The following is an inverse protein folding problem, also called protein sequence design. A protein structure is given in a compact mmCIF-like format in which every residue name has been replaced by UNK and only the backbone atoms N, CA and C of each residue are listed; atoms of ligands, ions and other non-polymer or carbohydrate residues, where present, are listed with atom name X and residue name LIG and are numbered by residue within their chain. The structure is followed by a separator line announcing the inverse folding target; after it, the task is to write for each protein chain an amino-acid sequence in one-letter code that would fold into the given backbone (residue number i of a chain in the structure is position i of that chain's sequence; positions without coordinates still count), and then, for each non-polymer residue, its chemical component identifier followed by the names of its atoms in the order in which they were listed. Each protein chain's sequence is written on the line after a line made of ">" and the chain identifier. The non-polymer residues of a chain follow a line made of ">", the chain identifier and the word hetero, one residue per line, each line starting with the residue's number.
data_IF_442561742258
#
_entry.id   IF_442561742258
#
_cell.length_a   1.000
_cell.length_b   1.000
_cell.length_c   1.000
_cell.angle_alpha   90.00
_cell.angle_beta   90.00
_cell.angle_gamma   90.00
#
_symmetry.space_group_name_H-M   'P 1'
#
loop_
_entity.id
_entity.type
_entity.pdbx_description
1 polymer ?
#
# COMPACT_ATOMS: atom_id res chain seq x y z
N UNK A 1 -1.62 -3.18 3.60
CA UNK A 1 -1.03 -3.54 4.50
C UNK A 1 0.48 -3.61 4.53
N UNK A 2 0.99 -4.25 3.24
CA UNK A 2 2.49 -4.39 3.21
C UNK A 2 3.16 -3.10 3.19
N UNK A 3 2.87 -2.23 2.56
CA UNK A 3 2.97 -0.96 2.23
C UNK A 3 2.89 -0.10 3.98
N UNK A 4 2.69 -0.39 4.47
CA UNK A 4 2.41 0.18 5.64
C UNK A 4 3.62 -0.50 7.21
N UNK A 5 4.40 -1.47 6.72
CA UNK A 5 5.16 -2.23 7.11
C UNK A 5 6.81 -1.26 6.43
N UNK A 6 7.71 -1.16 7.67
CA UNK A 6 8.98 -0.91 7.58
C UNK A 6 10.30 -1.70 5.81
N UNK A 7 9.92 -3.24 6.51
CA UNK A 7 10.16 -4.25 6.09
C UNK A 7 9.26 -5.04 4.89
N UNK A 8 9.24 -5.52 3.92
CA UNK A 8 8.75 -5.98 2.95
C UNK A 8 9.91 -7.47 2.68
N UNK A 9 8.88 -8.59 3.06
CA UNK A 9 9.58 -9.95 2.64
C UNK A 9 8.76 -10.82 1.57
N UNK A 10 8.46 -11.34 1.16
CA UNK A 10 7.61 -11.38 0.18
C UNK A 10 8.27 -13.04 -0.84
N UNK A 11 7.35 -13.87 -1.30
CA UNK A 11 8.16 -14.53 -2.35
C UNK A 11 7.72 -14.63 -3.93
N UNK A 12 8.45 -15.04 -4.64
CA UNK A 12 8.34 -14.14 -6.25
C UNK A 12 6.82 -15.13 -6.82
N UNK A 13 6.16 -15.39 -6.31
CA UNK A 13 4.93 -15.47 -6.84
C UNK A 13 3.83 -14.70 -5.87
N UNK A 14 4.22 -13.78 -5.27
CA UNK A 14 3.42 -12.95 -4.60
C UNK A 14 2.86 -11.92 -5.09
N UNK A 15 1.69 -11.24 -5.27
CA UNK A 15 1.26 -9.78 -6.02
C UNK A 15 1.09 -8.95 -5.20
N UNK A 16 1.31 -7.56 -5.82
CA UNK A 16 0.69 -6.29 -4.47
C UNK A 16 -0.24 -5.80 -5.68
N UNK A 17 -1.41 -5.34 -5.09
CA UNK A 17 -2.81 -4.83 -5.82
C UNK A 17 -3.49 -4.05 -4.96
N UNK A 18 -3.76 -2.63 -5.46
CA UNK A 18 -4.64 -1.48 -4.72
C UNK A 18 -5.81 -1.59 -5.57
N UNK A 19 -7.26 -2.30 -4.96
CA UNK A 19 -7.81 -2.65 -6.01
C UNK A 19 -9.20 -1.32 -5.67
N UNK A 20 -9.59 -0.44 -4.54
CA UNK A 20 -10.71 0.15 -4.43
C UNK A 20 -11.32 1.06 -5.10
N UNK A 21 -10.43 1.28 -6.40
CA UNK A 21 -11.26 1.84 -7.77
C UNK A 21 -11.88 0.88 -8.41
N UNK A 22 -12.07 -0.46 -7.95
CA UNK A 22 -12.71 -1.63 -8.83
C UNK A 22 -14.01 -2.13 -7.64
N UNK A 23 -14.11 -1.15 -7.00
CA UNK A 23 -15.38 -1.03 -6.46
C UNK A 23 -15.79 0.63 -5.96
N UNK A 24 -15.80 1.15 -6.80
CA UNK A 24 -16.06 2.79 -7.18
C UNK A 24 -15.89 3.50 -5.70
N UNK A 25 -14.90 3.17 -4.64
CA UNK A 25 -14.34 3.78 -3.60
C UNK A 25 -13.00 4.86 -3.64
N UNK A 26 -12.46 5.45 -3.44
CA UNK A 26 -11.32 6.00 -2.76
C UNK A 26 -10.76 4.82 -2.15
N UNK A 27 -9.21 5.29 -1.82
CA UNK A 27 -8.26 4.60 -0.81
C UNK A 27 -8.11 5.86 0.03
N UNK A 28 -8.30 5.50 1.47
CA UNK A 28 -8.09 6.35 2.31
C UNK A 28 -6.85 6.66 2.68
N UNK A 29 -6.95 8.19 2.44
CA UNK A 29 -5.59 9.44 2.39
C UNK A 29 -4.63 8.78 3.37
N UNK A 30 -4.27 8.21 4.15
CA UNK A 30 -3.41 7.55 5.15
C UNK A 30 -2.80 6.50 4.35
N UNK A 31 -3.47 5.23 3.50
CA UNK A 31 -3.29 4.07 2.61
C UNK A 31 -2.42 4.95 1.63
N UNK A 32 -2.98 5.82 1.42
CA UNK A 32 -2.54 6.34 0.06
C UNK A 32 -0.76 7.16 0.44
N UNK A 33 -0.58 7.97 1.62
CA UNK A 33 0.41 8.46 2.16
C UNK A 33 1.86 7.30 2.46
N UNK A 34 1.11 5.85 2.76
CA UNK A 34 2.01 4.61 3.40
C UNK A 34 2.37 4.44 1.70
N UNK A 35 1.72 3.92 0.60
CA UNK A 35 1.80 3.76 -0.67
C UNK A 35 2.97 4.49 -1.19
N UNK A 36 2.94 5.98 -1.25
CA UNK A 36 3.91 7.33 -1.63
C UNK A 36 5.55 6.68 -0.94
N UNK A 37 4.98 6.86 0.33
CA UNK A 37 6.51 6.74 1.26
C UNK A 37 7.41 4.87 0.81
N UNK A 38 6.46 4.05 0.16
CA UNK A 38 6.66 2.90 -0.17
C UNK A 38 7.28 2.50 -1.69
N UNK A 39 7.07 3.35 -2.88
CA UNK A 39 6.95 2.95 -3.77
C UNK A 39 7.30 4.36 -4.73
N UNK A 40 7.69 4.31 -5.85
CA UNK A 40 7.82 5.67 -6.38
C UNK A 40 6.79 5.99 -7.22
N UNK A 41 6.14 7.78 -7.03
CA UNK A 41 5.24 7.93 -7.07
C UNK A 41 4.85 7.58 -9.02
N UNK A 42 5.44 7.24 -9.80
CA UNK A 42 5.20 6.58 -11.10
C UNK A 42 4.02 5.46 -10.99
N UNK A 43 4.54 4.53 -9.93
CA UNK A 43 4.53 3.18 -9.63
C UNK A 43 2.99 3.18 -8.92
N UNK A 44 3.32 3.94 -8.12
CA UNK A 44 2.00 4.24 -6.63
C UNK A 44 0.77 4.86 -8.29
N UNK A 45 1.16 5.90 -8.97
CA UNK A 45 -0.24 5.86 -9.83
C UNK A 45 -0.76 4.72 -10.47
N UNK A 46 0.21 3.95 -11.16
CA UNK A 46 -0.12 2.82 -12.00
C UNK A 46 -0.72 2.06 -11.31
N UNK A 47 -0.39 1.72 -10.02
CA UNK A 47 -1.25 0.75 -9.08
C UNK A 47 -2.70 1.43 -8.60
N UNK A 48 -2.76 2.70 -8.21
CA UNK A 48 -4.15 3.12 -8.01
C UNK A 48 -4.74 3.52 -9.08
N UNK A 49 -4.21 3.73 -10.35
CA UNK A 49 -5.01 4.23 -11.40
C UNK A 49 -5.54 3.10 -12.49
N UNK A 50 -5.03 1.91 -12.06
CA UNK A 50 -5.19 0.89 -13.25
C UNK A 50 -6.08 -0.42 -12.20
N UNK A 51 -5.32 -0.22 -11.25
CA UNK A 51 -6.06 -1.37 -10.19
C UNK A 51 -5.51 -2.95 -10.64
N UNK A 52 -4.35 -2.80 -11.24
CA UNK A 52 -3.74 -4.06 -12.37
C UNK A 52 -2.98 -4.46 -10.71
N UNK A 53 -2.54 -5.80 -10.48
CA UNK A 53 -0.99 -6.10 -9.33
C UNK A 53 -0.05 -6.37 -10.35
N UNK A 54 0.97 -5.70 -9.11
CA UNK A 54 2.38 -5.82 -9.82
C UNK A 54 2.75 -7.18 -9.04
N UNK A 55 3.63 -7.79 -9.64
CA UNK A 55 4.08 -8.98 -8.96
C UNK A 55 5.47 -8.77 -8.35
N UNK A 56 6.01 -9.60 -6.95
CA UNK A 56 6.49 -8.99 -6.26
C UNK A 56 8.22 -8.69 -6.81
N UNK A 57 8.01 -9.53 -7.87
CA UNK A 57 9.54 -9.42 -8.32
C UNK A 57 9.71 -8.30 -9.45
N UNK A 58 8.57 -7.29 -9.64
CA UNK A 58 8.42 -6.85 -10.64
C UNK A 58 9.76 -5.81 -10.77
N UNK A 59 10.18 -4.96 -11.85
CA UNK A 59 11.59 -4.21 -11.55
C UNK A 59 10.78 -2.72 -11.28
N UNK A 60 9.12 -2.45 -11.31
CA UNK A 60 8.33 -1.77 -10.08
C UNK A 60 9.17 -1.78 -8.35
N UNK A 61 8.95 -3.05 -8.40
CA UNK A 61 8.90 -3.31 -7.31
C UNK A 61 10.41 -3.57 -6.36
N UNK A 62 11.32 -3.19 -7.16
CA UNK A 62 12.76 -3.28 -6.49
C UNK A 62 12.99 -2.00 -6.04
N UNK A 63 13.48 -2.44 -4.61
CA UNK A 63 13.72 -1.49 -3.62
C UNK A 63 12.94 -1.48 -2.41
N UNK A 64 11.45 -2.05 -3.03
CA UNK A 64 10.47 -1.91 -2.29
C UNK A 64 10.63 -3.20 -1.56
N UNK A 65 10.47 -4.31 -2.29
CA UNK A 65 10.75 -5.72 -1.44
C UNK A 65 11.94 -5.84 -1.05
N UNK A 66 12.15 -5.95 0.40
CA UNK A 66 13.49 -5.70 0.91
C UNK A 66 14.07 -7.54 0.67
N UNK A 67 13.24 -8.64 0.69
CA UNK A 67 13.94 -9.91 0.02
C UNK A 67 12.75 -10.40 -0.56
N UNK A 68 13.29 -11.43 -1.56
CA UNK A 68 12.59 -11.95 -2.63
C UNK A 68 12.77 -13.26 -2.16
N UNK A 69 11.62 -14.12 -2.17
CA UNK A 69 12.20 -15.49 -1.78
C UNK A 69 11.50 -16.57 -2.92
N UNK A 70 12.31 -17.78 -3.45
CA UNK A 70 11.87 -18.58 -4.36
C UNK A 70 10.61 -19.01 -3.97
N UNK A 71 10.50 -19.43 -2.73
CA UNK A 71 9.38 -20.45 -2.02
C UNK A 71 8.95 -20.07 -0.95
N UNK A 72 8.38 -21.07 -0.43
CA UNK A 72 7.83 -20.74 1.02
C UNK A 72 8.58 -21.31 2.33
N UNK A 73 9.43 -22.46 2.08
CA UNK A 73 10.67 -22.25 2.69
C UNK A 73 11.91 -20.93 2.58
N UNK A 74 12.41 -20.98 1.21
CA UNK A 74 13.15 -19.46 2.04
C UNK A 74 12.47 -18.37 2.16
N UNK A 75 11.32 -18.29 2.36
CA UNK A 75 10.27 -17.37 2.96
C UNK A 75 10.60 -17.23 3.98
N UNK A 76 10.35 -18.61 4.80
CA UNK A 76 10.18 -18.45 5.82
C UNK A 76 11.69 -18.35 6.86
N UNK A 77 13.03 -18.80 5.70
CA UNK A 77 14.19 -18.41 6.68
C UNK A 77 14.66 -16.86 6.01
N UNK A 78 14.08 -16.31 5.13
CA UNK A 78 14.58 -15.11 5.39
C UNK A 78 14.03 -13.98 6.11
N UNK A 79 12.64 -14.22 6.14
CA UNK A 79 12.20 -13.23 7.41
C UNK A 79 12.84 -13.66 9.07
N UNK A 80 12.77 -15.34 9.18
CA UNK A 80 12.87 -15.71 10.77
C UNK A 80 14.86 -14.83 10.59
N UNK A 81 15.68 -14.57 9.36
CA UNK A 81 17.14 -14.23 10.00
C UNK A 81 16.90 -12.94 9.74
N UNK A 82 16.30 -11.89 8.92
CA UNK A 82 15.90 -10.99 9.52
C UNK A 82 15.42 -9.85 10.42
N UNK A 83 14.20 -11.09 11.01
CA UNK A 83 13.91 -10.79 12.59
C UNK A 83 14.98 -10.97 13.63
N UNK A 84 15.66 -12.63 13.84
CA UNK A 84 16.98 -12.61 14.59
C UNK A 84 17.95 -11.43 14.33
N UNK A 85 18.17 -10.71 12.93
CA UNK A 85 19.03 -9.80 13.27
C UNK A 85 18.86 -8.43 13.66
N UNK A 86 17.56 -7.97 13.46
CA UNK A 86 17.05 -6.71 13.87
C UNK A 86 17.13 -7.25 15.64
N UNK A 87 16.78 -8.25 16.35
CA UNK A 87 16.34 -8.68 17.49
C UNK A 87 17.67 -8.51 17.98
N UNK A 88 19.03 -9.16 17.80
CA UNK A 88 20.14 -9.33 17.94
C UNK A 88 21.19 -7.80 18.15
N UNK A 89 20.09 -6.80 17.71
CA UNK A 89 21.09 -5.38 18.18
C UNK A 89 20.68 -4.42 19.44
N UNK A 90 20.99 -3.44 19.25
CA UNK A 90 20.41 -2.92 20.80
C UNK A 90 19.22 -2.16 20.13
N UNK A 91 17.76 -2.61 21.67
CA UNK A 91 16.84 -2.70 21.14
C UNK A 91 16.64 -0.56 20.90
N UNK A 92 17.31 0.01 22.08
CA UNK A 92 16.97 1.18 22.10
C UNK A 92 17.93 2.28 20.89
N UNK A 93 18.45 1.94 20.50
CA UNK A 93 19.32 2.42 19.30
C UNK A 93 18.26 2.49 18.14
N UNK A 94 17.57 0.89 17.80
CA UNK A 94 16.60 1.02 16.68
C UNK A 94 16.04 1.71 16.51
N UNK A 95 14.64 1.71 17.96
CA UNK A 95 13.57 2.56 18.26
C UNK A 95 13.98 3.97 18.24
N UNK A 96 15.46 4.47 18.40
CA UNK A 96 15.75 6.04 18.12
C UNK A 96 16.04 6.28 17.00
N UNK A 97 16.95 5.27 16.02
CA UNK A 97 16.88 5.67 14.54
C UNK A 97 15.56 5.42 13.73
N UNK A 98 14.74 4.57 13.87
CA UNK A 98 13.39 4.57 13.25
C UNK A 98 12.32 5.33 13.56
N UNK A 99 11.81 6.13 14.94
CA UNK A 99 11.65 7.45 15.41
C UNK A 99 11.96 8.79 14.69
N UNK A 100 13.47 8.87 14.55
CA UNK A 100 14.23 9.90 13.87
C UNK A 100 13.94 9.71 12.29
N UNK A 101 14.05 8.51 11.57
CA UNK A 101 13.44 8.29 10.50
C UNK A 101 12.56 8.51 9.75
N UNK A 102 11.42 8.16 10.59
CA UNK A 102 9.97 8.74 10.49
C UNK A 102 9.56 10.34 10.87
N UNK A 103 9.99 10.84 11.53
CA UNK A 103 10.12 11.85 11.67
C UNK A 103 10.49 13.27 10.32
N UNK A 104 11.46 12.71 9.65
CA UNK A 104 11.98 13.34 8.86
C UNK A 104 11.17 12.69 7.53
N UNK A 105 10.69 11.41 7.77
CA UNK A 105 9.98 11.25 6.32
C UNK A 105 8.65 11.69 6.48
N UNK A 106 7.64 12.07 7.26
CA UNK A 106 6.50 12.92 7.98
C UNK A 106 6.65 14.22 7.51
N UNK A 107 7.85 14.98 7.53
CA UNK A 107 7.93 16.09 7.50
C UNK A 107 7.04 17.32 6.46
N UNK A 108 5.87 16.41 5.84
CA UNK A 108 5.23 17.55 5.09
C UNK A 108 4.13 17.38 5.66
N UNK A 109 3.44 18.55 6.70
CA UNK A 109 2.24 17.86 7.08
C UNK A 109 0.92 18.78 5.77
N UNK A 110 -0.23 18.35 5.68
CA UNK A 110 -1.01 18.49 4.78
C UNK A 110 -1.44 19.29 5.35
N UNK A 111 -1.81 20.17 4.54
CA UNK A 111 -2.23 22.22 5.24
C UNK A 111 -3.71 21.21 4.83
N UNK A 112 -4.68 22.42 6.25
CA UNK A 112 -6.26 21.62 6.70
C UNK A 112 -6.81 21.57 5.57
N UNK A 113 -7.27 22.79 4.44
CA UNK A 113 -7.94 22.91 3.53
C UNK A 113 -7.35 21.83 2.80
N UNK A 114 -6.15 21.02 2.34
CA UNK A 114 -6.31 20.37 1.35
C UNK A 114 -6.50 18.55 1.82
N UNK A 115 -6.38 18.70 3.66
CA UNK A 115 -7.10 17.58 3.90
C UNK A 115 -8.42 17.27 4.27
N UNK A 116 -9.49 18.81 4.39
CA UNK A 116 -10.49 18.67 4.35
C UNK A 116 -11.34 18.44 2.64
N UNK A 117 -10.69 19.09 1.64
CA UNK A 117 -10.99 18.83 1.06
C UNK A 117 -10.71 17.20 0.19
N UNK A 118 -9.77 16.50 0.65
CA UNK A 118 -10.02 15.08 0.67
C UNK A 118 -10.84 14.47 1.41
N UNK A 119 -11.11 14.95 2.48
CA UNK A 119 -12.46 14.29 3.01
C UNK A 119 -13.73 13.88 2.18
N UNK A 120 -14.24 15.30 2.01
CA UNK A 120 -15.41 15.72 0.79
C UNK A 120 -15.23 14.89 -0.18
N UNK A 121 -13.98 15.04 -1.34
CA UNK A 121 -14.17 13.59 -1.90
C UNK A 121 -13.86 12.38 -1.87
N UNK A 122 -13.54 11.76 -0.39
CA UNK A 122 -13.99 10.02 -0.44
C UNK A 122 -15.21 10.26 0.24
N UNK A 123 -16.01 10.75 0.59
CA UNK A 123 -17.41 11.12 1.25
C UNK A 123 -18.34 11.00 0.18
N UNK A 124 -18.08 11.88 -0.63
CA UNK A 124 -18.81 11.85 -2.16
C UNK A 124 -18.85 10.80 -2.83
N UNK A 125 -17.69 9.58 -2.61
CA UNK A 125 -18.09 8.20 -3.59
C UNK A 125 -18.47 7.36 -2.27
N UNK A 126 -17.85 7.30 -0.86
CA UNK A 126 -18.91 6.76 -0.72
C UNK A 126 -20.38 6.49 -0.71
N UNK A 127 -20.85 7.77 -0.88
CA UNK A 127 -22.37 8.05 -0.92
C UNK A 127 -22.71 7.98 -2.55
N UNK A 128 -21.97 7.83 -3.52
CA UNK A 128 -22.24 7.42 -5.19
C UNK A 128 -23.30 6.09 -5.23
N UNK A 129 -23.72 6.55 -6.38
CA UNK A 129 -24.13 5.10 -7.08
C UNK A 129 -23.09 4.26 -7.43
N UNK A 130 -22.36 4.39 -8.09
CA UNK A 130 -20.83 3.89 -8.45
C UNK A 130 -20.42 3.08 -6.88
N UNK A 131 -20.35 3.56 -5.98
CA UNK A 131 -20.32 2.56 -4.82
C UNK A 131 -20.90 1.38 -4.68
N UNK A 132 -22.35 1.62 -5.21
CA UNK A 132 -23.69 0.59 -4.74
C UNK A 132 -23.10 -0.22 -6.04
N UNK A 133 -23.15 -0.02 -7.19
CA UNK A 133 -22.78 -0.62 -8.41
C UNK A 133 -21.57 -1.62 -8.28
N UNK A 134 -20.69 -1.25 -7.70
CA UNK A 134 -19.42 -1.82 -7.20
C UNK A 134 -19.74 -2.84 -6.02
N UNK A 135 -20.16 -2.65 -5.35
CA UNK A 135 -20.57 -3.72 -4.29
C UNK A 135 -21.93 -4.81 -4.58
N UNK A 136 -22.65 -4.39 -6.15
CA UNK A 136 -23.44 -5.50 -6.16
C UNK A 136 -22.68 -5.80 -7.37
N UNK A 137 -21.76 -5.64 -7.98
CA UNK A 137 -21.23 -6.28 -9.05
C UNK A 137 -20.09 -7.09 -8.29
N UNK A 138 -19.34 -6.97 -7.27
CA UNK A 138 -18.76 -7.50 -6.51
C UNK A 138 -19.22 -9.17 -5.73
N UNK A 139 -21.06 -9.13 -5.32
CA UNK A 139 -21.57 -9.92 -4.92
C UNK A 139 -22.31 -10.70 -6.55
N UNK A 140 -22.64 -10.36 -7.24
CA UNK A 140 -23.09 -11.48 -8.78
C UNK A 140 -21.73 -11.65 -9.29
N UNK A 141 -20.22 -11.22 -8.75
CA UNK A 141 -19.15 -11.81 -9.25
C UNK A 141 -19.08 -11.12 -10.74
N UNK A 142 -19.86 -10.21 -11.10
CA UNK A 142 -19.80 -9.36 -12.78
C UNK A 142 -18.76 -8.33 -12.54
N UNK A 143 -18.72 -7.94 -14.07
CA UNK A 143 -17.73 -6.53 -14.01
C UNK A 143 -18.78 -4.97 -13.76
N UNK A 144 -18.16 -4.25 -13.21
CA UNK A 144 -19.42 -3.24 -12.35
C UNK A 144 -18.94 -2.11 -13.68
N UNK A 145 -20.24 -1.45 -13.51
CA UNK A 145 -20.53 -0.09 -14.67
C UNK A 145 -20.83 1.04 -14.40
N UNK A 146 -19.30 1.74 -13.68
CA UNK A 146 -19.40 3.21 -13.19
C UNK A 146 -20.02 3.82 -14.84
N UNK A 147 -20.38 4.89 -13.31
CA UNK A 147 -21.38 6.15 -14.26
C UNK A 147 -20.57 7.58 -13.96
N UNK A 148 -20.10 7.39 -12.96
CA UNK A 148 -19.41 8.81 -12.22
C UNK A 148 -20.30 9.61 -11.13
N UNK A 149 -21.62 9.09 -10.62
CA UNK A 149 -22.24 9.62 -10.27
C UNK A 149 -22.58 8.84 -8.53
#
# INVERSE_FOLDING_TARGET
>A
LAFACDLIVATRAATFAITPARLGVPYHTDGVAQVLGAVPLNVAKEMFLTAQPLAADSPQLAGTVTRLAEDSASFEAAWRALAERISSLAPLSIRAIKAEMNALTDARPLESGTFERLTALRRAAWTSADYAEGIAAFRERRDPRFAGE
#
